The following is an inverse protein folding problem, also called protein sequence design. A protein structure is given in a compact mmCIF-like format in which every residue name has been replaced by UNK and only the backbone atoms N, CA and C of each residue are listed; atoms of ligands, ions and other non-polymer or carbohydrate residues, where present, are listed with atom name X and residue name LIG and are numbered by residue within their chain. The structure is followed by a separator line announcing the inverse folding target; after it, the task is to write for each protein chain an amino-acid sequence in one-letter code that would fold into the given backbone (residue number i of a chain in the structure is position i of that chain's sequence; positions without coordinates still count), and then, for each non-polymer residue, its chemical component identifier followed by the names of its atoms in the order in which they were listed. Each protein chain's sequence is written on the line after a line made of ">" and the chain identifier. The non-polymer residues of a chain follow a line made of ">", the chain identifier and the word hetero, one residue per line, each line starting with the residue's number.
data_IF_303325159637
#
_entry.id   IF_303325159637
#
_cell.length_a   1.000
_cell.length_b   1.000
_cell.length_c   1.000
_cell.angle_alpha   90.00
_cell.angle_beta   90.00
_cell.angle_gamma   90.00
#
_symmetry.space_group_name_H-M   'P 1'
#
loop_
_entity.id
_entity.type
_entity.pdbx_description
1 polymer ?
#
# COMPACT_ATOMS: atom_id res chain seq x y z
N UNK A 1 -15.31 -10.86 -22.61
CA UNK A 1 -14.59 -9.42 -21.66
C UNK A 1 -13.26 -9.39 -21.29
N UNK A 2 -12.39 -8.81 -21.51
CA UNK A 2 -11.57 -8.48 -20.83
C UNK A 2 -11.18 -8.33 -19.28
N UNK A 3 -9.88 -9.19 -18.87
CA UNK A 3 -10.40 -9.17 -17.51
C UNK A 3 -9.96 -7.93 -16.56
N UNK A 4 -10.59 -7.27 -15.67
CA UNK A 4 -10.10 -6.55 -14.99
C UNK A 4 -8.78 -6.41 -13.71
N UNK A 5 -8.06 -5.27 -14.19
CA UNK A 5 -6.61 -5.71 -13.68
C UNK A 5 -6.56 -4.73 -12.27
N UNK A 6 -6.74 -5.40 -11.15
CA UNK A 6 -6.76 -4.44 -9.87
C UNK A 6 -5.06 -4.02 -9.37
N UNK A 7 -4.54 -3.05 -9.35
CA UNK A 7 -3.36 -3.27 -8.60
C UNK A 7 -3.34 -2.42 -7.61
N UNK A 8 -2.72 -3.23 -6.50
CA UNK A 8 -3.31 -2.50 -4.63
C UNK A 8 -1.34 -2.96 -4.60
N UNK A 9 -1.25 -1.34 -4.08
CA UNK A 9 0.19 -0.95 -3.11
C UNK A 9 0.25 -0.95 -2.07
N UNK A 10 1.26 -1.50 -1.01
CA UNK A 10 1.30 -0.84 -0.06
C UNK A 10 1.90 0.99 -0.49
N UNK A 11 2.11 1.23 0.79
CA UNK A 11 2.80 2.66 1.01
C UNK A 11 4.20 3.24 1.26
N UNK A 12 4.72 2.65 2.53
CA UNK A 12 5.88 3.17 2.40
C UNK A 12 6.84 2.42 2.13
N UNK A 13 7.72 2.85 1.59
CA UNK A 13 9.03 2.44 1.01
C UNK A 13 8.68 1.24 -0.34
N UNK A 14 6.85 1.72 -0.49
CA UNK A 14 6.87 1.24 -2.02
C UNK A 14 6.22 1.91 -2.96
N UNK A 15 5.38 2.72 -3.06
CA UNK A 15 5.24 4.01 -3.49
C UNK A 15 5.73 5.26 -3.15
N UNK A 16 6.44 5.29 -1.97
CA UNK A 16 7.42 6.37 -1.70
C UNK A 16 8.42 5.61 -1.15
N UNK A 17 9.88 6.83 -1.12
CA UNK A 17 10.89 5.64 -0.96
C UNK A 17 11.37 5.87 0.52
N UNK A 18 10.85 6.33 1.09
CA UNK A 18 10.60 6.64 2.52
C UNK A 18 9.48 5.75 3.54
N UNK A 19 10.02 6.02 4.95
CA UNK A 19 8.64 5.58 5.82
C UNK A 19 8.27 7.12 6.19
N UNK A 20 6.84 7.17 5.98
CA UNK A 20 6.19 8.49 6.42
C UNK A 20 5.92 8.71 7.87
N UNK A 21 5.81 7.34 8.39
CA UNK A 21 6.22 7.86 10.22
C UNK A 21 7.39 8.57 10.44
N UNK A 22 8.29 7.39 9.96
CA UNK A 22 9.75 7.73 10.41
C UNK A 22 10.33 9.71 9.55
N UNK A 23 9.60 9.89 8.19
CA UNK A 23 9.85 10.49 8.16
C UNK A 23 9.37 11.87 9.23
N UNK A 24 8.20 11.83 9.48
CA UNK A 24 7.88 13.17 10.38
C UNK A 24 8.14 12.92 11.43
N UNK A 25 8.37 12.01 12.41
CA UNK A 25 9.42 11.63 13.78
C UNK A 25 10.59 12.28 13.48
N UNK A 26 11.51 12.28 12.51
CA UNK A 26 12.44 12.94 11.92
C UNK A 26 12.49 14.55 12.11
N UNK A 27 11.89 14.91 10.91
CA UNK A 27 11.59 15.94 10.45
C UNK A 27 11.01 17.01 11.52
N UNK A 28 10.25 16.61 12.19
CA UNK A 28 9.72 17.54 13.84
C UNK A 28 10.40 17.15 15.12
N UNK A 29 11.72 16.27 15.07
CA UNK A 29 12.74 16.43 15.98
C UNK A 29 11.83 15.30 17.41
N UNK A 30 10.80 14.81 16.94
CA UNK A 30 10.26 13.55 17.61
C UNK A 30 11.40 12.21 18.01
N UNK A 31 12.59 12.18 17.39
CA UNK A 31 13.21 10.85 17.68
C UNK A 31 13.67 10.51 18.74
N UNK A 32 13.87 10.98 19.62
CA UNK A 32 14.09 11.06 21.49
C UNK A 32 13.31 9.91 21.90
N UNK A 33 11.75 11.14 21.63
CA UNK A 33 10.67 10.39 22.79
C UNK A 33 10.13 8.94 22.39
N UNK A 34 10.74 9.00 20.59
CA UNK A 34 9.31 7.66 20.02
C UNK A 34 10.35 6.52 20.36
N UNK A 35 11.38 6.77 20.67
CA UNK A 35 12.99 5.41 20.52
C UNK A 35 12.92 5.29 22.81
N UNK A 36 12.43 6.20 23.58
CA UNK A 36 11.84 5.87 24.48
C UNK A 36 10.45 4.83 24.75
N UNK A 37 9.59 5.00 24.03
CA UNK A 37 8.11 5.04 23.90
C UNK A 37 7.92 3.63 22.78
N UNK A 38 8.75 3.32 22.07
CA UNK A 38 8.86 2.05 20.73
C UNK A 38 8.94 0.77 21.82
N UNK A 39 9.70 0.55 22.53
CA UNK A 39 9.51 -0.73 23.51
C UNK A 39 8.26 -1.18 24.28
N UNK A 40 7.26 0.14 24.72
CA UNK A 40 6.35 -0.24 25.39
C UNK A 40 4.94 0.05 24.04
N UNK A 41 4.69 0.61 23.68
CA UNK A 41 3.58 0.64 22.66
C UNK A 41 3.87 0.12 21.06
N UNK A 42 2.19 -0.38 21.24
CA UNK A 42 2.36 -0.88 19.72
C UNK A 42 2.38 0.39 18.58
N UNK A 43 2.86 -0.16 17.81
CA UNK A 43 3.20 0.63 16.74
C UNK A 43 1.85 1.84 16.50
N UNK A 44 0.75 1.70 16.06
CA UNK A 44 -0.51 2.25 15.86
C UNK A 44 -0.63 3.58 17.29
N UNK A 45 -0.62 2.94 18.20
CA UNK A 45 -0.38 3.61 19.78
C UNK A 45 0.65 5.17 19.83
N UNK A 46 1.90 4.46 19.33
CA UNK A 46 3.37 5.06 19.16
C UNK A 46 3.29 6.21 18.48
N UNK A 47 2.25 5.90 17.38
CA UNK A 47 2.41 7.09 16.27
C UNK A 47 1.42 7.70 16.31
N UNK A 48 -0.07 7.45 17.24
CA UNK A 48 -0.95 8.35 17.80
C UNK A 48 -0.49 9.26 18.98
N UNK A 49 0.81 8.63 19.64
CA UNK A 49 1.50 9.33 20.52
C UNK A 49 2.37 10.21 20.41
N UNK A 50 2.96 10.06 19.38
CA UNK A 50 3.61 11.34 18.87
C UNK A 50 3.14 12.36 18.10
N UNK A 51 1.72 11.93 17.14
CA UNK A 51 1.08 13.43 16.52
C UNK A 51 0.46 13.95 18.11
N UNK A 52 -0.03 13.98 19.11
CA UNK A 52 -0.22 14.18 20.27
C UNK A 52 0.49 14.92 20.92
N UNK A 53 1.98 14.62 20.95
CA UNK A 53 2.94 15.28 21.40
C UNK A 53 3.39 16.48 20.66
N UNK A 54 3.35 16.36 19.05
CA UNK A 54 3.48 17.51 18.44
C UNK A 54 2.82 18.49 18.72
N UNK A 55 1.23 18.29 18.65
CA UNK A 55 -0.12 19.20 18.83
C UNK A 55 0.45 19.94 20.47
N UNK A 56 0.93 19.22 21.58
CA UNK A 56 1.39 20.00 22.73
C UNK A 56 2.33 20.76 22.64
N UNK A 57 3.07 20.83 22.25
CA UNK A 57 4.69 21.63 21.36
C UNK A 57 3.99 22.67 20.62
N UNK A 58 2.67 22.51 20.35
CA UNK A 58 2.18 23.53 19.77
C UNK A 58 2.41 23.38 17.85
N UNK A 59 2.38 21.94 17.47
CA UNK A 59 2.50 22.49 15.97
C UNK A 59 0.77 21.90 15.39
N UNK A 60 0.75 22.34 14.68
CA UNK A 60 -0.16 22.04 14.02
C UNK A 60 -0.46 20.90 12.64
N UNK A 61 -1.65 20.61 12.47
CA UNK A 61 -1.73 19.49 11.72
C UNK A 61 -1.27 20.16 10.15
N UNK A 62 -1.14 21.57 9.73
CA UNK A 62 -1.08 21.67 8.79
C UNK A 62 0.73 21.73 8.64
N UNK A 63 1.74 22.07 9.95
CA UNK A 63 2.84 22.20 9.97
C UNK A 63 3.28 20.50 9.46
N UNK A 64 2.10 19.12 10.31
CA UNK A 64 3.18 17.91 9.65
C UNK A 64 2.70 17.43 7.76
N UNK A 65 1.25 18.34 7.69
CA UNK A 65 1.38 18.38 6.21
C UNK A 65 2.66 18.97 5.69
N UNK A 66 2.75 19.86 5.91
CA UNK A 66 4.48 20.79 5.08
C UNK A 66 5.22 19.70 5.52
N UNK A 67 5.55 19.11 6.42
CA UNK A 67 6.80 18.05 6.89
C UNK A 67 6.60 16.91 5.79
N UNK A 68 5.59 16.15 5.39
CA UNK A 68 5.06 15.04 4.43
C UNK A 68 5.07 15.21 3.28
N UNK A 69 4.71 16.71 2.51
CA UNK A 69 5.33 17.58 1.48
C UNK A 69 6.97 17.23 0.51
N UNK A 70 7.60 17.04 1.36
CA UNK A 70 9.32 16.12 1.61
C UNK A 70 9.35 14.84 1.70
N UNK A 71 8.54 14.10 1.51
CA UNK A 71 8.40 12.75 1.34
C UNK A 71 8.97 12.57 -0.07
N UNK A 72 9.89 11.42 -0.03
CA UNK A 72 10.90 11.25 -1.41
C UNK A 72 9.74 9.91 -2.36
N UNK A 73 9.08 10.56 -3.24
CA UNK A 73 8.59 9.17 -4.32
C UNK A 73 8.95 9.85 -5.76
N UNK A 74 9.57 8.60 -6.10
CA UNK A 74 10.29 9.00 -7.21
C UNK A 74 9.28 9.29 -8.72
N UNK A 75 10.07 9.73 -9.17
CA UNK A 75 9.36 10.37 -10.35
C UNK A 75 8.92 9.19 -11.43
N UNK A 76 9.54 8.29 -12.10
CA UNK A 76 9.36 7.33 -12.61
C UNK A 76 8.51 6.26 -11.79
N UNK A 77 7.51 6.09 -10.71
CA UNK A 77 7.11 5.42 -9.81
C UNK A 77 5.80 6.07 -10.28
N UNK A 78 5.69 7.76 -9.93
CA UNK A 78 4.22 8.50 -10.38
C UNK A 78 4.05 7.96 -11.34
N UNK A 79 4.95 8.16 -12.45
CA UNK A 79 4.92 7.90 -13.94
C UNK A 79 4.06 6.41 -14.68
N UNK A 80 4.69 5.48 -13.74
CA UNK A 80 3.88 4.38 -13.35
C UNK A 80 2.50 4.14 -13.09
N UNK A 81 1.81 5.02 -12.15
CA UNK A 81 0.75 5.33 -11.35
C UNK A 81 -0.03 5.57 -12.61
N UNK A 82 0.36 7.03 -13.06
CA UNK A 82 -0.39 7.82 -14.01
C UNK A 82 -1.12 6.74 -15.13
N UNK A 83 -0.43 6.08 -15.79
CA UNK A 83 -0.01 5.55 -17.20
C UNK A 83 -1.25 4.28 -16.62
N UNK A 84 -0.93 3.50 -15.73
CA UNK A 84 -1.89 2.02 -14.92
C UNK A 84 -3.49 3.05 -14.96
N UNK A 85 -3.07 4.03 -14.25
CA UNK A 85 -4.76 4.79 -14.14
C UNK A 85 -5.10 4.81 -15.74
N UNK A 86 -4.28 5.51 -16.65
CA UNK A 86 -4.82 5.96 -17.60
C UNK A 86 -5.42 4.55 -18.78
N UNK A 87 -4.42 3.48 -18.40
CA UNK A 87 -5.13 2.44 -19.24
C UNK A 87 -6.35 1.69 -18.63
N UNK A 88 -6.61 1.87 -17.55
CA UNK A 88 -7.46 1.79 -17.19
C UNK A 88 -7.95 0.89 -16.33
N UNK A 89 -6.89 0.17 -15.48
CA UNK A 89 -6.60 -0.23 -14.09
C UNK A 89 -7.39 0.43 -12.64
N UNK A 90 -8.08 -1.04 -12.21
CA UNK A 90 -8.15 0.08 -10.82
C UNK A 90 -7.19 -0.08 -9.48
N UNK A 91 -6.31 1.27 -9.28
CA UNK A 91 -5.89 1.35 -8.11
C UNK A 91 -6.42 1.32 -7.10
N UNK A 92 -5.45 0.65 -5.66
CA UNK A 92 -6.19 0.75 -4.59
C UNK A 92 -4.86 0.67 -3.77
N UNK A 93 -4.70 1.54 -2.91
CA UNK A 93 -3.63 1.72 -1.55
C UNK A 93 -4.17 0.63 -0.08
N UNK A 94 -3.50 -0.14 0.31
CA UNK A 94 -3.56 -1.07 1.25
C UNK A 94 -2.48 -1.03 1.93
N UNK A 95 -2.35 0.05 3.10
CA UNK A 95 -1.41 0.31 3.86
C UNK A 95 -1.93 0.38 5.29
N UNK A 96 -0.37 -0.04 6.07
CA UNK A 96 -0.35 0.09 7.38
C UNK A 96 0.36 1.36 8.29
N UNK A 97 0.36 2.30 7.19
CA UNK A 97 0.39 4.19 7.78
C UNK A 97 -0.94 4.58 7.84
N UNK A 98 -0.79 5.71 7.30
CA UNK A 98 -2.39 6.45 8.26
C UNK A 98 -2.88 7.18 7.54
N UNK A 99 -4.04 7.13 7.32
CA UNK A 99 -5.15 7.70 6.35
C UNK A 99 -4.44 9.33 6.22
N UNK A 100 -4.05 10.15 7.17
CA UNK A 100 -3.75 11.52 6.88
C UNK A 100 -2.73 11.67 6.13
N UNK A 101 -1.50 10.91 6.51
CA UNK A 101 -0.35 10.88 5.62
C UNK A 101 -0.26 10.20 4.31
N UNK A 102 -0.98 9.61 4.13
CA UNK A 102 -0.85 9.02 2.88
C UNK A 102 -1.82 9.87 1.54
N UNK A 103 -3.03 10.40 1.94
CA UNK A 103 -3.71 11.65 1.42
C UNK A 103 -3.04 12.54 0.94
N UNK A 104 -1.76 13.60 2.16
CA UNK A 104 -1.35 14.15 2.01
C UNK A 104 -0.32 14.21 0.95
N UNK A 105 0.54 13.05 1.00
CA UNK A 105 1.68 12.75 -0.12
C UNK A 105 1.03 12.82 -1.20
N UNK A 106 -0.06 11.72 -1.15
CA UNK A 106 -0.91 11.67 -2.81
C UNK A 106 -1.24 13.08 -3.52
N UNK A 107 -2.05 13.81 -2.82
CA UNK A 107 -2.57 14.77 -3.05
C UNK A 107 -1.47 16.03 -3.58
N UNK A 108 -0.32 15.68 -2.79
CA UNK A 108 0.97 16.55 -2.81
C UNK A 108 1.38 16.86 -4.23
N UNK A 109 1.62 15.05 -4.86
CA UNK A 109 1.96 14.67 -6.05
C UNK A 109 1.14 14.32 -6.89
N UNK A 110 -0.07 14.79 -6.87
CA UNK A 110 -0.74 14.68 -7.89
C UNK A 110 -1.63 13.28 -8.68
N UNK A 111 -1.61 12.11 -7.34
CA UNK A 111 -2.03 11.02 -7.39
C UNK A 111 -3.08 10.99 -6.62
N UNK A 112 -3.34 11.52 -5.97
CA UNK A 112 -4.64 10.25 -5.03
C UNK A 112 -5.91 10.17 -6.08
N UNK A 113 -6.56 11.04 -7.25
CA UNK A 113 -7.46 10.93 -8.00
C UNK A 113 -7.29 9.51 -8.67
N UNK A 114 -5.92 9.13 -8.42
CA UNK A 114 -5.59 7.65 -9.58
C UNK A 114 -6.18 6.72 -8.92
N UNK A 115 -6.57 6.22 -7.49
CA UNK A 115 -6.88 4.90 -6.42
C UNK A 115 -8.32 5.54 -6.48
N UNK A 116 -9.01 4.37 -6.49
CA UNK A 116 -10.14 4.49 -6.15
C UNK A 116 -10.42 3.92 -4.92
N UNK A 117 -9.51 3.50 -4.16
CA UNK A 117 -9.59 3.15 -2.80
C UNK A 117 -8.35 2.94 -2.20
N UNK A 118 -8.59 3.82 -0.87
CA UNK A 118 -7.13 3.74 0.20
C UNK A 118 -7.82 3.24 1.33
N UNK A 119 -7.45 1.95 2.18
CA UNK A 119 -7.81 0.97 2.85
C UNK A 119 -6.16 1.06 3.89
N UNK A 120 -6.56 1.80 5.01
CA UNK A 120 -5.51 2.19 6.06
C UNK A 120 -5.90 2.48 7.33
N UNK A 121 -4.74 2.59 8.30
CA UNK A 121 -5.70 3.23 9.84
C UNK A 121 -5.96 4.42 9.82
N UNK A 122 -7.44 4.37 10.19
CA UNK A 122 -8.07 5.68 9.76
C UNK A 122 -7.57 6.83 10.77
N UNK A 123 -8.05 8.13 10.49
CA UNK A 123 -7.39 9.42 11.48
C UNK A 123 -8.71 10.15 11.42
N UNK A 124 -8.01 11.43 12.28
CA UNK A 124 -9.31 12.15 12.52
C UNK A 124 -8.80 13.46 13.52
N UNK A 125 -9.23 14.59 12.59
CA UNK A 125 -8.88 15.68 13.65
C UNK A 125 -10.27 16.19 14.33
N UNK A 126 -9.28 16.45 15.60
CA UNK A 126 -10.73 16.93 16.56
C UNK A 126 -10.88 18.23 16.30
N UNK A 127 -11.60 18.57 17.53
CA UNK A 127 -12.82 20.16 17.25
C UNK A 127 -11.77 21.18 17.89
N UNK A 128 -10.67 20.28 18.19
CA UNK A 128 -9.21 21.24 18.95
C UNK A 128 -7.78 21.21 18.07
N UNK A 129 -7.67 20.86 16.52
CA UNK A 129 -7.20 20.64 15.66
C UNK A 129 -5.86 19.70 15.63
N UNK A 130 -6.13 18.76 16.53
CA UNK A 130 -5.43 17.37 17.43
C UNK A 130 -6.06 16.42 16.43
N UNK A 131 -4.57 15.91 15.50
CA UNK A 131 -4.71 14.73 14.79
C UNK A 131 -4.61 13.37 15.68
N UNK A 132 -5.81 12.73 15.47
CA UNK A 132 -5.62 11.55 16.10
C UNK A 132 -5.51 9.90 15.46
N UNK A 133 -4.86 8.98 15.50
CA UNK A 133 -4.69 7.50 14.71
C UNK A 133 -5.31 6.86 15.08
N UNK A 134 -6.22 6.18 14.68
CA UNK A 134 -7.06 4.72 15.12
C UNK A 134 -6.77 3.41 14.24
N UNK A 135 -6.57 2.39 14.77
CA UNK A 135 -6.36 0.85 14.38
C UNK A 135 -7.45 0.75 13.41
N UNK A 136 -7.17 0.09 12.38
CA UNK A 136 -8.13 -0.11 11.16
C UNK A 136 -8.68 -1.39 11.37
N UNK A 137 -8.39 -2.72 12.29
CA UNK A 137 -9.53 -3.31 13.06
C UNK A 137 -9.69 -3.07 14.15
N UNK A 138 -10.34 -3.18 14.66
CA UNK A 138 -10.99 -3.86 16.19
C UNK A 138 -10.09 -4.32 17.00
N UNK A 139 -9.30 -3.57 17.55
CA UNK A 139 -8.36 -4.38 18.63
C UNK A 139 -9.07 -5.27 20.12
N UNK A 140 -10.45 -5.15 19.98
CA UNK A 140 -11.27 -6.00 20.96
C UNK A 140 -11.50 -7.32 20.31
N UNK A 141 -11.33 -7.41 18.80
CA UNK A 141 -11.81 -8.51 18.08
C UNK A 141 -10.81 -8.52 17.47
N UNK A 142 -9.26 -9.63 17.85
CA UNK A 142 -8.62 -9.90 17.05
C UNK A 142 -8.62 -10.63 15.50
N UNK A 143 -8.53 -10.56 14.70
CA UNK A 143 -8.73 -11.04 13.29
C UNK A 143 -8.32 -12.57 13.31
N UNK A 144 -7.06 -13.15 14.33
CA UNK A 144 -7.10 -14.13 14.38
C UNK A 144 -5.81 -14.40 12.88
N UNK A 145 -4.80 -13.64 12.50
CA UNK A 145 -4.17 -13.94 11.38
C UNK A 145 -2.57 -13.63 12.51
N UNK A 146 -1.91 -15.22 12.45
CA UNK A 146 -0.55 -14.92 13.09
C UNK A 146 0.76 -14.23 12.54
N UNK A 147 0.83 -13.74 11.29
CA UNK A 147 1.19 -12.90 10.23
C UNK A 147 1.28 -11.47 10.27
N UNK A 148 0.36 -10.99 10.73
CA UNK A 148 -0.18 -9.50 11.06
C UNK A 148 -0.06 -9.23 12.06
N UNK A 149 0.33 -8.00 12.39
CA UNK A 149 0.13 -6.40 13.05
C UNK A 149 -1.05 -6.56 13.48
N UNK A 150 -1.97 -6.52 15.06
CA UNK A 150 -3.07 -6.67 15.49
C UNK A 150 -4.04 -5.14 14.56
N UNK A 151 -3.16 -4.27 14.73
CA UNK A 151 -4.26 -3.38 13.46
C UNK A 151 -4.62 -2.96 12.45
N UNK A 152 -3.97 -4.09 12.20
CA UNK A 152 -4.69 -4.46 10.47
C UNK A 152 -3.74 -5.78 9.80
N UNK A 153 -5.14 -6.43 9.17
CA UNK A 153 -4.47 -7.87 8.08
C UNK A 153 -4.82 -7.43 6.83
N UNK A 154 -3.45 -6.86 5.81
CA UNK A 154 -3.96 -6.59 4.84
C UNK A 154 -4.22 -8.16 3.83
N UNK A 155 -3.90 -9.65 4.36
CA UNK A 155 -4.58 -10.40 3.77
C UNK A 155 -6.22 -10.52 3.80
N UNK A 156 -6.75 -10.31 4.76
CA UNK A 156 -8.05 -10.18 5.57
C UNK A 156 -8.57 -9.17 4.11
N UNK A 157 -8.15 -7.72 3.82
CA UNK A 157 -8.54 -6.62 3.66
C UNK A 157 -8.57 -7.42 1.50
N UNK A 158 -7.55 -8.05 1.12
CA UNK A 158 -7.33 -8.40 -0.22
C UNK A 158 -8.63 -9.33 -0.38
N UNK A 159 -8.92 -10.50 0.42
CA UNK A 159 -9.55 -11.44 0.09
C UNK A 159 -11.01 -10.54 0.56
N UNK A 160 -11.70 -9.65 1.13
CA UNK A 160 -12.35 -8.50 0.67
C UNK A 160 -12.67 -7.91 -0.80
N UNK A 161 -11.55 -7.39 -0.84
CA UNK A 161 -11.68 -6.89 -2.86
C UNK A 161 -11.88 -8.00 -3.46
N UNK A 162 -11.27 -9.32 -3.46
CA UNK A 162 -11.67 -10.39 -4.34
C UNK A 162 -12.94 -10.30 -4.42
N UNK A 163 -13.61 -10.91 -3.11
CA UNK A 163 -14.87 -10.85 -2.81
C UNK A 163 -16.55 -9.40 -3.46
N UNK A 164 -15.49 -8.60 -3.56
CA UNK A 164 -16.33 -7.89 -3.81
C UNK A 164 -16.24 -7.40 -5.31
N UNK A 165 -14.94 -8.26 -5.99
CA UNK A 165 -15.24 -8.20 -7.70
C UNK A 165 -15.46 -9.80 -8.40
N UNK A 166 -15.41 -10.50 -7.61
CA UNK A 166 -15.55 -11.99 -8.09
C UNK A 166 -17.00 -12.33 -8.53
N UNK A 167 -18.11 -11.91 -8.24
CA UNK A 167 -19.25 -11.63 -8.68
C UNK A 167 -19.46 -11.01 -10.03
N UNK A 168 -19.21 -10.03 -10.36
CA UNK A 168 -19.50 -9.29 -11.49
C UNK A 168 -18.05 -9.24 -12.21
N UNK A 169 -17.03 -9.73 -12.50
CA UNK A 169 -15.48 -9.83 -13.85
C UNK A 169 -14.98 -10.95 -13.03
N UNK A 170 -13.95 -11.35 -14.34
CA UNK A 170 -12.57 -11.90 -13.73
C UNK A 170 -12.00 -10.90 -13.59
N UNK A 171 -10.78 -10.92 -12.73
CA UNK A 171 -10.02 -10.02 -12.53
C UNK A 171 -8.60 -10.59 -12.00
N UNK A 172 -7.49 -10.07 -12.41
CA UNK A 172 -5.99 -10.45 -12.46
C UNK A 172 -6.09 -8.86 -11.43
N UNK A 173 -4.87 -9.82 -10.43
CA UNK A 173 -4.70 -9.03 -9.30
C UNK A 173 -2.85 -8.57 -9.36
N UNK A 174 -2.47 -7.38 -9.33
CA UNK A 174 -1.15 -7.11 -9.31
C UNK A 174 -0.60 -6.44 -7.67
N UNK A 175 0.14 -7.44 -6.83
CA UNK A 175 0.37 -6.31 -5.43
C UNK A 175 1.61 -6.28 -5.51
N UNK A 176 2.24 -5.05 -5.26
CA UNK A 176 3.59 -4.11 -4.84
C UNK A 176 3.31 -3.98 -3.35
N UNK A 177 4.88 -4.50 -2.76
CA UNK A 177 5.03 -4.33 -1.61
C UNK A 177 6.15 -4.56 -1.20
N UNK A 178 7.00 -4.52 -0.13
CA UNK A 178 8.24 -4.33 0.81
C UNK A 178 8.36 -4.80 1.58
N UNK A 179 7.32 -4.96 3.22
CA UNK A 179 7.73 -5.32 4.57
C UNK A 179 7.21 -6.84 4.57
N UNK A 180 7.31 -7.10 5.98
CA UNK A 180 7.24 -8.31 6.15
C UNK A 180 5.27 -8.39 6.63
N UNK A 181 4.85 -7.33 6.57
CA UNK A 181 3.08 -7.09 6.89
C UNK A 181 2.52 -7.50 5.66
N UNK A 182 3.52 -7.51 4.46
CA UNK A 182 2.82 -7.50 2.81
C UNK A 182 3.20 -9.00 2.24
N UNK A 183 3.51 -9.95 3.06
CA UNK A 183 3.72 -11.99 3.00
C UNK A 183 2.59 -12.00 3.06
N UNK A 184 1.57 -11.73 4.30
CA UNK A 184 0.27 -12.29 4.27
C UNK A 184 -0.58 -12.35 2.99
N UNK A 185 -1.07 -10.85 2.72
CA UNK A 185 -1.69 -10.48 1.39
C UNK A 185 -0.83 -11.62 0.31
N UNK A 186 0.16 -11.38 -0.22
CA UNK A 186 0.90 -12.26 -1.19
C UNK A 186 0.31 -13.93 -1.21
N UNK A 187 0.05 -14.40 -0.33
CA UNK A 187 -0.35 -15.84 0.10
C UNK A 187 -1.54 -15.97 -0.13
N UNK A 188 -2.34 -14.82 -0.39
CA UNK A 188 -4.08 -14.59 -0.79
C UNK A 188 -4.08 -14.26 -2.32
N UNK A 189 -3.16 -14.25 -2.94
CA UNK A 189 -3.02 -14.03 -4.52
C UNK A 189 -3.28 -16.17 -5.09
N UNK A 190 -3.60 -15.69 -6.38
CA UNK A 190 -3.77 -17.18 -6.82
C UNK A 190 -2.72 -17.44 -8.10
N UNK A 191 -3.03 -18.59 -9.12
CA UNK A 191 -2.38 -18.55 -10.30
C UNK A 191 -3.02 -17.60 -11.10
N UNK A 192 -1.98 -16.93 -11.93
CA UNK A 192 -1.92 -16.06 -12.84
C UNK A 192 -2.34 -14.08 -12.09
N UNK A 193 -2.12 -14.15 -10.75
CA UNK A 193 -2.20 -13.08 -10.32
C UNK A 193 -0.66 -12.68 -10.17
N UNK A 194 -0.05 -11.51 -10.00
CA UNK A 194 1.22 -11.07 -9.73
C UNK A 194 1.57 -10.73 -8.57
N UNK A 195 3.15 -10.53 -7.78
CA UNK A 195 3.53 -10.36 -6.39
C UNK A 195 5.22 -9.59 -7.07
N UNK A 196 4.49 -8.46 -6.81
CA UNK A 196 5.82 -7.44 -7.19
C UNK A 196 6.72 -6.78 -5.89
N UNK A 197 7.73 -8.00 -5.12
CA UNK A 197 8.61 -7.80 -4.07
C UNK A 197 9.36 -6.27 -4.48
N UNK A 198 9.28 -5.57 -3.30
CA UNK A 198 10.37 -4.24 -3.46
C UNK A 198 11.81 -5.25 -2.72
N UNK A 199 12.92 -5.12 -3.86
CA UNK A 199 14.10 -6.39 -3.78
C UNK A 199 15.01 -5.86 -2.18
N UNK A 200 15.90 -6.05 -1.60
CA UNK A 200 16.35 -5.95 -0.20
C UNK A 200 15.51 -5.70 0.77
N UNK A 201 14.59 -5.86 0.67
CA UNK A 201 13.37 -5.63 2.07
C UNK A 201 12.66 -6.76 2.24
N UNK A 202 12.31 -6.85 3.49
CA UNK A 202 11.60 -8.38 4.16
C UNK A 202 10.69 -8.91 3.25
N UNK A 203 9.69 -8.58 2.21
CA UNK A 203 9.16 -9.32 1.91
C UNK A 203 9.75 -9.88 0.66
N UNK A 204 10.54 -9.41 -0.12
CA UNK A 204 11.34 -9.66 -0.99
C UNK A 204 12.06 -11.73 -0.59
N UNK A 205 12.57 -11.39 0.70
CA UNK A 205 13.07 -12.56 1.47
C UNK A 205 12.01 -14.14 2.08
N UNK A 206 11.53 -13.22 2.30
CA UNK A 206 10.41 -14.10 2.90
C UNK A 206 9.28 -14.97 1.79
N UNK A 207 9.34 -14.13 0.33
CA UNK A 207 9.10 -14.97 -0.81
C UNK A 207 9.93 -16.12 -1.32
N UNK A 208 11.18 -15.41 -1.37
CA UNK A 208 12.41 -16.16 -1.83
C UNK A 208 12.04 -17.69 -0.84
N UNK A 209 12.27 -17.31 0.62
CA UNK A 209 12.43 -18.60 1.41
C UNK A 209 11.18 -19.44 1.96
N UNK A 210 10.23 -19.14 1.06
CA UNK A 210 8.48 -20.10 1.08
C UNK A 210 8.25 -19.84 -0.23
N UNK A 211 8.70 -19.90 -1.40
CA UNK A 211 8.43 -20.30 -2.40
C UNK A 211 7.20 -21.36 -2.87
N UNK A 212 6.95 -22.50 -2.06
CA UNK A 212 6.46 -23.46 -2.19
C UNK A 212 4.59 -23.19 -1.96
N UNK A 213 4.60 -21.97 -1.45
CA UNK A 213 3.57 -21.38 -0.67
C UNK A 213 2.58 -20.30 -1.67
N UNK A 214 3.67 -19.63 -2.64
CA UNK A 214 3.36 -18.44 -3.65
C UNK A 214 2.81 -18.92 -4.53
N UNK A 215 1.55 -19.08 -5.04
CA UNK A 215 0.76 -19.12 -6.41
C UNK A 215 0.90 -18.40 -7.33
N UNK A 216 1.32 -17.03 -6.91
CA UNK A 216 1.33 -15.69 -8.02
C UNK A 216 3.15 -15.91 -8.83
N UNK A 217 2.51 -15.27 -10.04
CA UNK A 217 3.69 -15.27 -10.60
C UNK A 217 5.04 -13.86 -10.08
N UNK A 218 6.06 -13.90 -9.36
CA UNK A 218 6.97 -12.82 -8.87
C UNK A 218 8.06 -12.24 -9.79
N UNK A 219 7.87 -10.73 -9.46
CA UNK A 219 8.54 -10.10 -10.40
C UNK A 219 9.16 -9.07 -9.65
N UNK A 220 9.98 -9.24 -9.48
CA UNK A 220 11.11 -8.27 -7.92
C UNK A 220 11.76 -6.60 -8.92
N UNK A 221 11.43 -5.75 -7.93
CA UNK A 221 12.10 -4.70 -8.59
C UNK A 221 12.73 -4.10 -7.53
N UNK A 222 14.00 -2.83 -7.91
CA UNK A 222 14.65 -2.79 -6.98
C UNK A 222 14.22 -0.78 -6.69
N UNK A 223 13.96 -0.08 -7.71
CA UNK A 223 13.57 0.94 -7.58
C UNK A 223 12.93 1.82 -9.20
N UNK A 224 12.46 3.47 -9.09
CA UNK A 224 11.38 3.54 -9.86
C UNK A 224 11.19 3.35 -11.04
N UNK A 225 11.87 3.33 -11.44
CA UNK A 225 12.55 2.95 -13.54
C UNK A 225 12.38 1.09 -13.84
N UNK A 226 12.66 0.01 -12.90
CA UNK A 226 12.57 -0.99 -12.58
C UNK A 226 10.90 -1.75 -12.67
N UNK A 227 10.22 -0.75 -11.44
CA UNK A 227 8.88 -0.63 -11.13
C UNK A 227 8.21 -0.32 -12.60
N UNK A 228 8.22 0.83 -12.81
CA UNK A 228 7.63 1.44 -14.19
C UNK A 228 7.75 0.34 -15.33
N UNK A 229 9.08 -0.08 -15.41
CA UNK A 229 8.99 -0.92 -16.78
C UNK A 229 8.21 -2.15 -16.20
N UNK A 230 8.27 -2.96 -15.66
CA UNK A 230 8.08 -4.18 -15.08
C UNK A 230 6.46 -3.68 -14.79
N UNK A 231 5.54 -2.88 -14.29
CA UNK A 231 4.54 -2.81 -13.96
C UNK A 231 3.65 -2.55 -15.32
N UNK A 232 3.99 -1.80 -16.24
CA UNK A 232 3.31 -1.28 -17.38
C UNK A 232 3.61 -2.79 -18.31
N UNK A 233 4.55 -3.44 -18.43
CA UNK A 233 5.38 -4.98 -19.19
C UNK A 233 3.98 -5.91 -18.69
N UNK A 234 3.76 -5.69 -17.60
CA UNK A 234 2.58 -7.04 -16.54
C UNK A 234 1.10 -6.44 -17.42
N UNK A 235 0.95 -5.31 -17.66
CA UNK A 235 -0.33 -4.54 -17.38
C UNK A 235 -0.47 -5.28 -19.52
N UNK A 236 0.29 -4.69 -20.02
CA UNK A 236 0.27 -5.30 -21.16
C UNK A 236 0.16 -6.67 -21.46
N UNK A 237 0.87 -7.46 -20.97
CA UNK A 237 0.63 -8.76 -20.93
C UNK A 237 -0.53 -9.24 -20.50
N UNK A 238 -1.24 -8.99 -19.68
CA UNK A 238 -2.69 -9.34 -19.24
C UNK A 238 -3.33 -9.01 -19.95
N UNK A 239 -3.19 -7.63 -20.77
CA UNK A 239 -4.20 -7.23 -21.43
C UNK A 239 -3.98 -7.94 -23.18
N UNK A 240 -2.86 -8.34 -23.50
CA UNK A 240 -3.05 -8.94 -24.64
C UNK A 240 -3.74 -10.85 -24.28
N UNK A 241 -3.38 -11.40 -23.28
CA UNK A 241 -3.83 -12.65 -22.73
C UNK A 241 -5.62 -13.01 -23.13
N UNK A 242 -5.95 -12.03 -22.80
CA UNK A 242 -7.64 -11.57 -22.55
C UNK A 242 -7.91 -11.92 -24.00
N UNK A 243 -7.10 -11.14 -24.88
CA UNK A 243 -7.69 -10.88 -26.60
C UNK A 243 -7.09 -12.37 -27.35
N UNK A 244 -6.31 -13.17 -27.03
CA UNK A 244 -5.56 -14.17 -27.48
C UNK A 244 -7.14 -15.75 -26.81
N UNK A 245 -7.86 -14.95 -25.94
CA UNK A 245 -8.71 -16.02 -25.00
C UNK A 245 -9.94 -15.42 -25.88
N UNK A 246 -10.59 -14.54 -26.41
CA UNK A 246 -11.42 -14.39 -26.68
C UNK A 246 -11.88 -15.14 -28.78
N UNK A 247 -13.01 -16.00 -28.41
CA UNK A 247 -13.11 -16.85 -29.33
C UNK A 247 -12.54 -15.56 -30.79
N UNK A 248 -12.33 -16.30 -31.99
CA UNK A 248 -12.31 -16.12 -33.29
C UNK A 248 -13.56 -15.95 -33.52
N UNK A 249 -14.33 -14.67 -34.13
CA UNK A 249 -15.71 -15.15 -34.36
C UNK A 249 -15.18 -15.68 -35.85
N UNK A 250 -15.31 -17.01 -36.27
CA UNK A 250 -15.31 -17.96 -37.85
C UNK A 250 -16.72 -17.36 -37.99
N UNK A 251 -17.44 -16.02 -38.07
CA UNK A 251 -18.67 -16.05 -39.11
C UNK A 251 -18.23 -15.01 -40.48
N UNK A 252 -17.87 -15.36 -41.58
CA UNK A 252 -18.08 -14.95 -42.74
C UNK A 252 -16.65 -14.36 -43.17
#
# INVERSE_FOLDING_TARGET
>A
MASEIVIIFDFDRTLIDDDSDRWVIKGMGLTHLFNQLRPILSWTSLMDRMVKELHSQGRTVKDIAECLKGVPLHQRTAAAIKSAHALGCDLKVVSDANKFYIETILKHHGLYDCFSEIITNPTLVDEHGRLQIFPYNDLASPHGCHLCPSNMCKGIVIKRIQASIAPHREAKFIYLGDGNGDFCPILKLGKGDRALPRKHYPLWELIRSNQEFVEAEVHEWCNGEELEHILLALIDRISGEDIKKAPVDESR
#
